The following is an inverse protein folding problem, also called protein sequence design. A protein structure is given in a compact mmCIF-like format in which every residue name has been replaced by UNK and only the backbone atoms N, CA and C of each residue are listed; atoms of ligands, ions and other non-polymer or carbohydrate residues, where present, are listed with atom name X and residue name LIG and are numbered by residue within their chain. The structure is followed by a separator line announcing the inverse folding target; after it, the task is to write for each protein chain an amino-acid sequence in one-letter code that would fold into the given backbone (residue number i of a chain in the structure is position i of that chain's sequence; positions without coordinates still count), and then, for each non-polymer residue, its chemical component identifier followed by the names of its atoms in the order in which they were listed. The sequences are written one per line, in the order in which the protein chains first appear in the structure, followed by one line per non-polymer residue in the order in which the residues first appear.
data_IF_351060090275
#
_entry.id   IF_351060090275
#
_cell.length_a   1.000
_cell.length_b   1.000
_cell.length_c   1.000
_cell.angle_alpha   90.00
_cell.angle_beta   90.00
_cell.angle_gamma   90.00
#
_symmetry.space_group_name_H-M   'P 1'
#
loop_
_entity.id
_entity.type
_entity.pdbx_description
1 polymer ?
#
# COMPACT_ATOMS: atom_id res chain seq x y z
N UNK A 1 26.83 23.74 -37.16
CA UNK A 1 25.74 23.14 -36.47
C UNK A 1 26.67 22.27 -35.62
N UNK A 2 26.69 22.18 -34.56
CA UNK A 2 27.57 20.83 -33.57
C UNK A 2 26.65 20.27 -33.92
N UNK A 3 27.15 18.87 -33.71
CA UNK A 3 26.57 17.54 -32.94
C UNK A 3 25.49 17.73 -32.05
N UNK A 4 25.51 18.27 -30.68
CA UNK A 4 24.61 18.56 -29.69
C UNK A 4 23.85 19.82 -29.68
N UNK A 5 23.58 20.49 -30.57
CA UNK A 5 22.16 20.96 -31.01
C UNK A 5 20.89 19.59 -31.41
N UNK A 6 21.75 18.73 -32.40
CA UNK A 6 20.93 17.56 -33.01
C UNK A 6 20.54 17.15 -31.66
N UNK A 7 21.15 16.44 -30.63
CA UNK A 7 20.70 15.73 -29.68
C UNK A 7 20.15 16.24 -28.54
N UNK A 8 19.80 17.52 -28.77
CA UNK A 8 19.27 18.70 -28.00
C UNK A 8 17.99 18.05 -28.32
N UNK A 9 17.52 18.81 -29.48
CA UNK A 9 16.68 18.49 -30.40
C UNK A 9 15.81 16.99 -30.38
N UNK A 10 16.56 15.95 -30.40
CA UNK A 10 16.28 14.75 -30.36
C UNK A 10 15.58 14.70 -28.63
N UNK A 11 16.08 15.34 -28.00
CA UNK A 11 16.10 14.97 -26.58
C UNK A 11 14.38 15.88 -26.11
N UNK A 12 14.73 16.98 -26.45
CA UNK A 12 13.23 17.76 -26.72
C UNK A 12 12.05 16.86 -27.39
N UNK A 13 12.52 15.91 -28.29
CA UNK A 13 11.29 15.65 -29.23
C UNK A 13 10.45 14.39 -28.74
N UNK A 14 11.68 13.21 -28.21
CA UNK A 14 11.33 12.44 -27.29
C UNK A 14 10.92 11.98 -26.03
N UNK A 15 11.24 13.26 -25.19
CA UNK A 15 10.63 13.91 -23.93
C UNK A 15 9.27 14.24 -24.11
N UNK A 16 8.63 14.71 -25.14
CA UNK A 16 7.70 15.27 -25.38
C UNK A 16 6.47 14.14 -25.73
N UNK A 17 7.10 13.58 -26.40
CA UNK A 17 6.30 11.97 -27.17
C UNK A 17 6.20 10.82 -25.92
N UNK A 18 7.77 10.98 -24.84
CA UNK A 18 7.37 9.61 -23.76
C UNK A 18 6.65 10.50 -22.30
N UNK A 19 6.30 11.54 -22.20
CA UNK A 19 5.33 12.55 -21.20
C UNK A 19 3.86 12.71 -22.01
N UNK A 20 3.53 12.48 -23.05
CA UNK A 20 2.71 12.16 -24.03
C UNK A 20 1.64 10.64 -23.85
N UNK A 21 2.95 9.94 -23.87
CA UNK A 21 2.55 8.47 -23.60
C UNK A 21 2.56 8.16 -22.06
N UNK A 22 3.63 8.84 -21.71
CA UNK A 22 2.85 8.20 -20.02
C UNK A 22 1.77 8.89 -19.69
N UNK A 23 1.19 10.23 -19.84
CA UNK A 23 0.02 10.86 -19.18
C UNK A 23 -1.12 10.61 -20.28
N UNK A 24 -0.72 9.48 -21.01
CA UNK A 24 -1.76 8.81 -21.58
C UNK A 24 -2.16 7.50 -21.16
N UNK A 25 -0.87 6.41 -20.28
CA UNK A 25 -1.13 5.89 -19.78
C UNK A 25 -0.88 4.97 -18.23
N UNK A 26 -0.56 6.70 -17.43
CA UNK A 26 -1.09 7.11 -15.95
C UNK A 26 -2.65 7.87 -15.89
N UNK A 27 -3.34 8.08 -17.32
CA UNK A 27 -4.97 9.23 -17.63
C UNK A 27 -5.36 8.56 -18.83
N UNK A 28 -5.22 7.34 -19.36
CA UNK A 28 -6.11 6.97 -20.10
C UNK A 28 -7.31 7.33 -20.62
N UNK A 29 -7.54 6.86 -22.18
CA UNK A 29 -8.80 7.33 -22.48
C UNK A 29 -9.82 8.04 -21.63
N UNK A 30 -10.15 9.23 -21.18
CA UNK A 30 -10.97 9.35 -20.24
C UNK A 30 -12.04 8.96 -19.44
N UNK A 31 -12.72 7.88 -19.95
CA UNK A 31 -13.22 7.00 -18.76
C UNK A 31 -12.51 5.83 -17.46
N UNK A 32 -10.99 6.15 -18.41
CA UNK A 32 -10.04 5.51 -17.11
C UNK A 32 -10.01 6.29 -15.87
N UNK A 33 -9.55 7.60 -16.53
CA UNK A 33 -9.41 8.85 -15.28
C UNK A 33 -10.10 8.79 -14.04
N UNK A 34 -11.37 8.89 -14.07
CA UNK A 34 -12.44 8.88 -13.03
C UNK A 34 -12.22 7.71 -11.97
N UNK A 35 -12.50 6.48 -12.91
CA UNK A 35 -11.77 4.99 -12.27
C UNK A 35 -10.12 5.27 -11.89
N UNK A 36 -8.88 5.63 -12.29
CA UNK A 36 -7.95 5.91 -11.29
C UNK A 36 -7.86 6.25 -10.44
N UNK A 37 -8.64 7.87 -9.99
CA UNK A 37 -8.46 8.53 -8.72
C UNK A 37 -10.03 7.76 -8.31
N UNK A 38 -10.22 7.09 -8.40
CA UNK A 38 -11.51 6.60 -7.38
C UNK A 38 -10.85 5.15 -6.97
N UNK A 39 -9.73 4.63 -8.06
CA UNK A 39 -8.94 3.66 -7.06
C UNK A 39 -7.82 3.96 -6.57
N UNK A 40 -7.03 5.18 -6.74
CA UNK A 40 -5.93 5.55 -6.08
C UNK A 40 -6.66 6.25 -4.72
N UNK A 41 -7.62 6.69 -4.62
CA UNK A 41 -8.60 7.33 -3.06
C UNK A 41 -8.63 6.14 -2.22
N UNK A 42 -8.84 4.91 -2.90
CA UNK A 42 -8.93 3.67 -2.05
C UNK A 42 -7.27 3.14 -1.44
N UNK A 43 -6.65 3.06 -2.50
CA UNK A 43 -5.34 2.65 -1.93
C UNK A 43 -5.08 3.35 -0.92
N UNK A 44 -5.06 4.70 -1.24
CA UNK A 44 -4.31 6.18 0.01
C UNK A 44 -4.89 5.62 1.17
N UNK A 45 -6.48 5.40 1.47
CA UNK A 45 -7.54 5.47 2.48
C UNK A 45 -6.89 3.80 3.07
N UNK A 46 -6.97 2.72 2.27
CA UNK A 46 -5.77 1.21 2.39
C UNK A 46 -4.36 1.95 3.47
N UNK A 47 -3.49 2.34 2.43
CA UNK A 47 -2.69 2.44 3.38
C UNK A 47 -2.61 3.05 4.77
N UNK A 48 -3.65 4.34 5.01
CA UNK A 48 -3.70 5.08 6.15
C UNK A 48 -3.76 4.05 6.98
N UNK A 49 -5.33 3.13 6.84
CA UNK A 49 -6.20 2.28 7.61
C UNK A 49 -4.88 1.49 8.17
N UNK A 50 -4.01 0.32 7.03
CA UNK A 50 -2.60 -0.33 7.48
C UNK A 50 -1.80 -0.35 8.79
N UNK A 51 -1.38 1.45 8.41
CA UNK A 51 -0.42 1.94 8.87
C UNK A 51 -1.07 2.53 10.91
N UNK A 52 -2.14 2.90 10.67
CA UNK A 52 -2.87 3.11 11.57
C UNK A 52 -3.18 1.78 12.47
N UNK A 53 -3.52 0.73 12.05
CA UNK A 53 -3.87 -0.81 12.44
C UNK A 53 -2.50 -1.06 12.72
N UNK A 54 -1.42 -0.87 12.25
CA UNK A 54 0.03 -1.31 12.69
C UNK A 54 0.21 -0.83 14.02
N UNK A 55 0.22 0.89 13.92
CA UNK A 55 0.56 1.62 15.03
C UNK A 55 -0.45 0.92 16.13
N UNK A 56 -1.64 0.88 16.22
CA UNK A 56 -2.46 0.16 17.04
C UNK A 56 -2.03 -0.97 17.97
N UNK A 57 -1.79 -1.91 16.82
CA UNK A 57 -1.62 -3.26 17.83
C UNK A 57 -0.17 -3.14 18.29
N UNK A 58 1.11 -2.17 17.66
CA UNK A 58 2.33 -2.17 18.60
C UNK A 58 1.89 -1.58 19.72
N UNK A 59 0.71 -0.33 20.31
CA UNK A 59 0.66 -0.12 20.96
C UNK A 59 -0.13 -0.53 21.91
N UNK A 60 -0.72 -1.15 21.88
CA UNK A 60 -2.08 -2.44 22.48
C UNK A 60 -0.97 -3.34 23.06
N UNK A 61 -0.35 -3.89 22.16
CA UNK A 61 1.08 -4.88 23.05
C UNK A 61 2.04 -4.37 23.87
N UNK A 62 2.33 -2.96 23.61
CA UNK A 62 3.10 -2.29 25.34
C UNK A 62 1.93 -1.71 26.61
N UNK A 63 0.95 -1.76 26.13
CA UNK A 63 -0.14 -1.32 27.02
C UNK A 63 -0.40 -2.84 27.82
N UNK A 64 -0.61 -3.63 27.35
CA UNK A 64 -0.85 -5.17 27.71
C UNK A 64 -0.25 -5.58 27.86
N UNK A 65 1.52 -5.75 28.09
CA UNK A 65 2.88 -6.36 28.96
C UNK A 65 3.14 -5.46 30.01
N UNK A 66 2.25 -3.97 30.08
CA UNK A 66 2.92 -2.65 31.56
C UNK A 66 1.33 -3.03 32.03
N UNK A 67 0.16 -3.11 31.92
CA UNK A 67 -0.84 -2.83 32.65
C UNK A 67 -1.40 -4.31 33.27
N UNK A 68 -1.45 -5.70 31.91
CA UNK A 68 -2.06 -6.79 32.66
C UNK A 68 -0.72 -7.31 33.19
N UNK A 69 0.15 -7.33 33.59
CA UNK A 69 1.41 -8.20 33.71
C UNK A 69 1.16 -7.68 35.26
N UNK A 70 0.41 -6.63 35.74
CA UNK A 70 -0.03 -6.32 36.81
C UNK A 70 -0.86 -6.95 37.83
N UNK A 71 -2.66 -6.71 36.58
CA UNK A 71 -3.65 -7.09 36.88
C UNK A 71 -3.74 -8.36 36.39
N UNK A 72 -3.90 -9.78 36.92
CA UNK A 72 -4.36 -10.60 36.16
C UNK A 72 -4.49 -11.56 35.19
N UNK A 73 -4.10 -12.66 34.88
CA UNK A 73 -4.97 -13.60 33.77
C UNK A 73 -5.73 -13.31 32.69
N UNK A 74 -5.50 -12.67 32.08
CA UNK A 74 -5.73 -12.75 30.77
C UNK A 74 -5.10 -13.48 29.54
N UNK A 75 -5.54 -14.71 29.75
CA UNK A 75 -4.32 -15.64 28.45
C UNK A 75 -6.10 -15.18 27.15
N UNK A 76 -5.43 -14.80 26.12
CA UNK A 76 -5.81 -14.61 24.91
C UNK A 76 -6.15 -15.91 24.10
N UNK A 77 -7.29 -16.31 24.28
CA UNK A 77 -7.98 -17.37 23.63
C UNK A 77 -7.11 -17.60 22.07
N UNK A 78 -6.05 -18.52 22.18
CA UNK A 78 -5.83 -19.23 20.79
C UNK A 78 -6.67 -20.73 20.41
N UNK A 79 -7.86 -20.42 20.32
CA UNK A 79 -8.20 -21.80 20.00
C UNK A 79 -7.59 -22.33 19.07
N UNK A 80 -6.56 -23.37 19.74
CA UNK A 80 -6.47 -24.80 18.95
C UNK A 80 -7.52 -25.17 18.28
N UNK A 81 -7.69 -25.71 17.04
CA UNK A 81 -8.65 -26.71 16.77
C UNK A 81 -7.72 -28.25 17.36
N UNK A 82 -8.07 -28.77 18.75
CA UNK A 82 -7.68 -30.12 18.79
C UNK A 82 -8.23 -31.09 17.89
N UNK A 83 -7.51 -31.48 16.69
CA UNK A 83 -7.45 -32.28 15.86
C UNK A 83 -7.42 -33.79 16.58
N UNK A 84 -8.11 -34.36 17.32
CA UNK A 84 -8.01 -36.22 17.76
C UNK A 84 -8.26 -36.70 16.48
N UNK A 85 -7.46 -37.69 16.58
CA UNK A 85 -7.57 -38.98 15.14
C UNK A 85 -8.07 -39.60 16.55
N UNK A 86 -9.59 -39.94 16.08
CA UNK A 86 -10.28 -40.78 17.13
C UNK A 86 -9.70 -42.37 16.25
N UNK A 87 -8.78 -43.00 16.93
CA UNK A 87 -8.79 -44.58 16.48
C UNK A 87 -8.67 -45.35 17.55
N UNK A 88 -10.17 -46.22 17.34
CA UNK A 88 -10.80 -47.86 17.86
C UNK A 88 -11.57 -47.73 17.31
#
# INVERSE_FOLDING_TARGET
MTAQDYDSQLLESVSVRRRRLRDALLFGARRQRRAADERMGKVLAGMVIAAVLCAGCVGWSFVSHRLIGQDSAYSPGVSTPSNSPTSR
#
